data_IF_263651114021
#
_entry.id   IF_263651114021
#
_cell.length_a   1.000
_cell.length_b   1.000
_cell.length_c   1.000
_cell.angle_alpha   90.00
_cell.angle_beta   90.00
_cell.angle_gamma   90.00
#
_symmetry.space_group_name_H-M   'P 1'
#
loop_
_entity.id
_entity.type
_entity.pdbx_description
1 polymer ?
#
# COMPACT_ATOMS: atom_id res chain seq x y z
N UNK A 1 -4.53 70.87 0.80
CA UNK A 1 -3.75 69.56 0.94
C UNK A 1 -3.68 68.57 1.75
N UNK A 2 -4.74 69.16 2.88
CA UNK A 2 -5.05 68.16 4.09
C UNK A 2 -5.93 66.91 3.19
N UNK A 3 -6.66 66.79 2.25
CA UNK A 3 -7.62 65.72 2.29
C UNK A 3 -7.29 65.00 1.15
N UNK A 4 -5.62 64.97 0.28
CA UNK A 4 -5.48 63.98 -0.35
C UNK A 4 -4.06 63.06 0.77
N UNK A 5 -3.80 63.53 1.41
CA UNK A 5 -3.09 63.14 2.57
C UNK A 5 -4.01 62.05 3.18
N UNK A 6 -5.12 62.10 3.87
CA UNK A 6 -5.82 61.30 4.39
C UNK A 6 -5.97 60.09 3.39
N UNK A 7 -6.37 60.56 2.21
CA UNK A 7 -7.11 59.19 0.76
C UNK A 7 -5.78 58.31 1.07
N UNK A 8 -4.74 58.80 0.85
CA UNK A 8 -3.39 57.93 0.78
C UNK A 8 -3.09 57.06 1.75
N UNK A 9 -3.29 57.39 3.31
CA UNK A 9 -3.27 56.63 4.24
C UNK A 9 -3.95 55.93 4.52
N UNK A 10 -5.54 56.06 4.54
CA UNK A 10 -6.29 54.73 4.05
C UNK A 10 -6.41 54.14 3.20
N UNK A 11 -5.66 53.99 2.02
CA UNK A 11 -5.98 53.12 1.04
C UNK A 11 -4.39 52.32 1.25
N UNK A 12 -3.57 53.00 1.77
CA UNK A 12 -2.12 52.18 2.68
C UNK A 12 -2.72 51.32 3.70
N UNK A 13 -3.27 51.32 4.47
CA UNK A 13 -3.79 51.16 5.06
C UNK A 13 -4.32 49.55 5.11
N UNK A 14 -5.47 50.20 4.43
CA UNK A 14 -6.18 48.84 3.79
C UNK A 14 -5.34 47.87 3.11
N UNK A 15 -4.82 48.08 2.12
CA UNK A 15 -3.97 47.59 1.12
C UNK A 15 -2.83 46.73 2.46
N UNK A 16 -2.50 46.96 3.37
CA UNK A 16 -1.58 46.31 4.25
C UNK A 16 -2.38 45.17 5.03
N UNK A 17 -3.69 45.68 5.26
CA UNK A 17 -4.59 44.48 6.25
C UNK A 17 -5.27 43.19 5.36
N UNK A 18 -5.36 43.88 3.62
CA UNK A 18 -5.67 43.07 3.08
C UNK A 18 -4.63 41.76 2.68
N UNK A 19 -3.26 42.67 2.75
CA UNK A 19 -2.41 41.63 2.38
C UNK A 19 -2.04 40.88 3.94
N UNK A 20 -2.10 41.34 4.87
CA UNK A 20 -2.38 40.43 6.27
C UNK A 20 -3.27 39.15 6.47
N UNK A 21 -4.23 39.47 5.93
CA UNK A 21 -5.46 38.48 5.85
C UNK A 21 -5.03 37.44 4.60
N UNK A 22 -4.21 37.97 3.64
CA UNK A 22 -3.85 36.81 2.52
C UNK A 22 -3.22 36.36 3.17
N UNK A 23 -1.93 36.36 3.91
CA UNK A 23 -0.98 35.56 4.20
C UNK A 23 -1.21 34.64 5.44
N UNK A 24 -2.08 35.04 6.59
CA UNK A 24 -2.67 34.22 7.51
C UNK A 24 -3.81 33.04 7.11
N UNK A 25 -3.98 33.46 6.11
CA UNK A 25 -5.13 32.31 5.29
C UNK A 25 -4.38 31.02 4.56
N UNK A 26 -3.33 31.40 4.16
CA UNK A 26 -2.23 30.69 3.70
C UNK A 26 -1.39 29.47 4.79
N UNK A 27 -1.47 30.26 6.35
CA UNK A 27 -0.69 29.49 7.15
C UNK A 27 -1.74 28.44 7.81
N UNK A 28 -3.29 28.85 7.74
CA UNK A 28 -3.79 28.24 8.70
C UNK A 28 -4.01 26.68 8.38
N UNK A 29 -3.76 25.81 7.71
CA UNK A 29 -3.62 24.68 7.26
C UNK A 29 -2.56 24.18 8.33
N UNK A 30 -1.29 25.15 8.39
CA UNK A 30 0.00 24.25 9.02
C UNK A 30 0.18 24.76 10.64
N UNK A 31 -0.83 25.64 10.59
CA UNK A 31 -0.55 25.98 12.55
C UNK A 31 -1.70 24.84 12.94
N UNK A 32 -2.87 24.46 12.36
CA UNK A 32 -3.89 23.70 12.40
C UNK A 32 -3.28 22.40 13.11
N UNK A 33 -2.28 21.91 11.58
CA UNK A 33 -1.38 20.49 11.62
C UNK A 33 -0.57 20.58 12.66
N UNK A 34 -0.04 21.38 12.83
CA UNK A 34 1.04 21.69 13.85
C UNK A 34 0.23 21.41 14.96
N UNK A 35 -0.92 21.50 15.89
CA UNK A 35 -1.47 21.32 16.68
C UNK A 35 -1.71 19.46 16.88
N UNK A 36 -1.72 18.89 15.63
CA UNK A 36 -2.18 17.43 16.10
C UNK A 36 -1.52 16.08 15.34
N UNK A 37 -0.35 16.81 15.12
CA UNK A 37 0.56 15.92 14.64
C UNK A 37 1.97 15.18 15.34
N UNK A 38 1.69 14.07 15.11
CA UNK A 38 3.03 13.23 16.09
C UNK A 38 3.96 13.10 15.44
N UNK A 39 5.40 13.69 16.04
CA UNK A 39 6.84 13.35 15.33
C UNK A 39 6.94 11.52 15.87
N UNK A 40 7.52 11.12 14.32
CA UNK A 40 8.14 10.22 14.37
C UNK A 40 9.74 10.20 14.84
N UNK A 41 9.91 9.35 16.72
CA UNK A 41 11.31 9.47 17.07
C UNK A 41 12.11 8.37 16.69
N UNK A 42 11.71 7.46 16.39
CA UNK A 42 13.04 6.37 14.92
C UNK A 42 12.55 5.78 14.11
N UNK A 43 12.91 5.55 12.76
CA UNK A 43 12.64 4.49 11.77
C UNK A 43 13.36 3.11 12.27
N UNK A 44 13.83 2.92 13.23
CA UNK A 44 14.55 1.53 13.78
C UNK A 44 13.66 0.49 13.53
N UNK A 45 13.76 -0.34 13.17
CA UNK A 45 12.90 -1.57 13.51
C UNK A 45 12.36 -2.03 14.81
N UNK A 46 14.24 -2.16 14.95
CA UNK A 46 14.03 -3.11 16.71
C UNK A 46 14.17 -1.84 17.96
N UNK A 47 13.83 -0.54 17.59
CA UNK A 47 14.04 0.09 18.65
C UNK A 47 12.25 -0.09 19.12
N UNK A 48 11.95 0.87 20.71
CA UNK A 48 10.71 0.67 21.30
C UNK A 48 9.70 1.03 20.28
N UNK A 49 8.33 0.79 20.87
CA UNK A 49 7.01 0.91 20.17
C UNK A 49 6.34 2.45 21.15
N UNK A 50 7.35 2.78 21.88
CA UNK A 50 6.70 4.03 23.08
C UNK A 50 5.99 5.31 22.20
N UNK A 51 6.64 5.70 20.62
CA UNK A 51 6.05 6.94 19.98
C UNK A 51 4.67 6.80 19.00
N UNK A 52 4.45 4.76 19.12
CA UNK A 52 3.72 5.14 18.22
C UNK A 52 2.66 3.68 18.88
N UNK A 53 2.75 3.80 20.28
CA UNK A 53 1.97 2.59 21.46
C UNK A 53 0.26 3.43 21.34
N UNK A 54 0.74 4.28 20.93
CA UNK A 54 -0.98 5.62 21.27
C UNK A 54 -1.98 4.88 20.14
N UNK A 55 -1.31 4.55 18.82
CA UNK A 55 -1.91 3.58 17.95
C UNK A 55 -3.03 2.37 18.34
N UNK A 56 -2.29 1.89 19.36
CA UNK A 56 -3.18 0.77 19.95
C UNK A 56 -4.58 0.61 20.18
N UNK A 57 -5.33 1.79 20.46
CA UNK A 57 -6.52 1.81 20.83
C UNK A 57 -7.27 2.01 19.08
N UNK A 58 -6.54 2.24 18.23
CA UNK A 58 -7.32 2.41 17.29
C UNK A 58 -7.21 1.53 16.14
N UNK A 59 -6.39 0.95 16.32
CA UNK A 59 -5.97 -0.19 15.69
C UNK A 59 -5.99 -1.40 16.19
N UNK A 60 -6.45 -1.91 16.88
CA UNK A 60 -6.84 -3.12 17.66
C UNK A 60 -7.95 -3.46 17.48
N UNK A 61 -8.85 -2.89 16.88
CA UNK A 61 -10.07 -3.15 16.46
C UNK A 61 -10.61 -3.34 15.29
N UNK A 62 -8.86 -3.43 14.25
CA UNK A 62 -9.20 -3.52 12.40
C UNK A 62 -8.83 -4.84 12.71
N UNK A 63 -9.61 -5.02 11.43
CA UNK A 63 -9.43 -6.52 10.61
C UNK A 63 -7.98 -6.69 9.76
N UNK A 64 -8.41 -5.35 9.00
CA UNK A 64 -7.53 -4.94 7.79
C UNK A 64 -6.62 -3.80 7.80
N UNK A 65 -5.38 -3.99 7.90
CA UNK A 65 -4.66 -2.52 8.10
C UNK A 65 -3.87 -2.43 6.88
N UNK A 66 -4.51 -1.51 6.13
CA UNK A 66 -3.09 -1.40 4.50
C UNK A 66 -1.81 -0.55 4.98
N UNK A 67 -0.69 -1.21 4.59
CA UNK A 67 0.47 -0.32 4.69
C UNK A 67 0.72 0.77 2.99
N UNK A 68 0.17 1.35 3.10
CA UNK A 68 0.43 2.12 1.57
C UNK A 68 1.90 2.67 1.55
N UNK A 69 2.48 2.92 0.16
CA UNK A 69 4.22 3.23 0.27
C UNK A 69 3.42 4.13 -0.94
N UNK A 70 4.12 5.42 -1.18
CA UNK A 70 4.47 6.64 -1.90
C UNK A 70 5.14 6.16 -3.26
N UNK A 71 6.20 4.81 -3.16
CA UNK A 71 6.89 4.45 -3.99
C UNK A 71 7.34 2.94 -3.57
N UNK A 72 7.88 2.42 -4.22
CA UNK A 72 8.60 0.85 -4.09
C UNK A 72 9.83 1.14 -3.97
N UNK A 73 10.58 2.62 -3.72
CA UNK A 73 11.98 2.63 -3.63
C UNK A 73 12.38 3.22 -2.52
N UNK A 74 12.07 3.44 -1.19
CA UNK A 74 12.75 4.93 -0.27
C UNK A 74 12.61 3.87 0.83
N UNK A 75 14.16 4.10 1.69
CA UNK A 75 14.58 3.43 2.56
C UNK A 75 13.62 3.90 3.82
N UNK A 76 13.16 4.82 4.41
CA UNK A 76 12.53 5.37 5.23
C UNK A 76 11.27 4.68 5.22
N UNK A 77 10.38 4.34 4.51
CA UNK A 77 9.17 3.80 4.30
C UNK A 77 9.62 2.56 4.54
N UNK A 78 10.65 1.86 3.94
CA UNK A 78 10.63 0.61 3.95
C UNK A 78 10.80 -0.01 5.85
N UNK A 79 11.62 0.61 6.48
CA UNK A 79 12.13 0.92 7.45
C UNK A 79 11.27 1.40 8.67
N UNK A 80 10.32 1.98 8.19
CA UNK A 80 8.76 2.36 8.95
C UNK A 80 7.62 1.48 9.12
N UNK A 81 7.52 0.84 7.74
CA UNK A 81 6.27 -0.11 7.43
C UNK A 81 7.31 -1.37 8.05
N UNK A 82 8.26 -1.97 7.91
CA UNK A 82 8.72 -3.05 9.00
C UNK A 82 8.32 -2.52 10.55
N UNK A 83 9.02 -1.51 11.16
CA UNK A 83 8.45 -1.37 12.41
C UNK A 83 7.01 -1.34 12.68
N UNK A 84 6.40 -0.99 12.22
CA UNK A 84 4.67 -1.33 12.38
C UNK A 84 4.38 -2.59 11.88
N UNK A 85 4.96 -3.34 11.27
CA UNK A 85 4.44 -5.16 11.10
C UNK A 85 5.09 -5.64 12.26
N UNK A 86 6.38 -4.79 12.67
CA UNK A 86 6.47 -5.63 14.29
C UNK A 86 5.58 -5.72 15.24
N UNK A 87 5.44 -4.03 15.11
CA UNK A 87 4.55 -3.42 16.66
C UNK A 87 2.70 -4.36 16.30
N UNK A 88 2.40 -4.20 14.83
CA UNK A 88 1.19 -4.96 14.58
C UNK A 88 1.18 -6.71 15.17
N UNK A 89 2.30 -6.97 14.76
CA UNK A 89 2.63 -8.43 14.93
C UNK A 89 2.53 -9.33 16.93
N UNK A 90 3.06 -8.22 16.95
CA UNK A 90 4.01 -8.27 18.66
C UNK A 90 2.85 -7.63 19.39
N UNK A 91 2.29 -6.91 19.26
CA UNK A 91 1.33 -5.98 20.49
C UNK A 91 -0.40 -6.22 19.94
N UNK A 92 -0.46 -6.38 18.62
CA UNK A 92 -1.77 -6.31 18.08
C UNK A 92 -2.16 -8.10 17.64
N UNK A 93 -1.14 -9.07 18.07
CA UNK A 93 -1.40 -10.20 17.46
C UNK A 93 -1.67 -10.48 15.77
N UNK A 94 -1.31 -9.61 14.57
CA UNK A 94 -1.61 -9.99 13.46
C UNK A 94 -0.35 -11.07 13.05
N UNK A 95 -1.48 -12.19 12.16
CA UNK A 95 -0.52 -13.33 12.05
C UNK A 95 -0.65 -13.54 10.30
N UNK A 96 -1.10 -12.50 9.39
CA UNK A 96 -0.97 -12.67 7.88
C UNK A 96 -0.54 -11.37 7.78
N UNK A 97 0.24 -11.34 6.85
CA UNK A 97 1.24 -9.97 5.81
C UNK A 97 0.97 -10.48 4.31
N UNK A 98 0.19 -9.49 3.79
CA UNK A 98 0.24 -9.73 2.22
C UNK A 98 0.83 -8.46 1.50
N UNK A 99 1.76 -9.22 0.68
CA UNK A 99 2.30 -8.32 -0.50
C UNK A 99 1.98 -7.76 -1.86
N UNK A 100 2.02 -6.74 -2.10
CA UNK A 100 1.63 -6.04 -3.64
C UNK A 100 3.25 -6.89 -4.15
N UNK A 101 2.67 -8.52 -4.24
CA UNK A 101 3.70 -9.40 -5.00
C UNK A 101 3.15 -10.61 -5.66
N UNK A 102 3.97 -11.48 -6.53
CA UNK A 102 3.07 -12.46 -7.10
C UNK A 102 3.34 -13.39 -5.87
N UNK A 103 2.16 -14.26 -5.58
CA UNK A 103 1.89 -15.06 -5.21
C UNK A 103 3.14 -16.61 -4.71
N UNK A 104 3.40 -16.60 -5.76
CA UNK A 104 4.74 -17.63 -6.23
C UNK A 104 6.35 -17.07 -5.78
N UNK A 105 6.37 -16.04 -5.68
CA UNK A 105 7.54 -16.12 -5.09
C UNK A 105 7.48 -15.52 -3.21
N UNK A 106 6.71 -15.35 -2.69
CA UNK A 106 6.21 -15.48 -1.12
C UNK A 106 6.48 -16.58 -0.20
N UNK A 107 5.90 -17.72 -1.29
CA UNK A 107 6.00 -18.78 -0.49
C UNK A 107 7.09 -19.29 -0.28
N UNK A 108 8.22 -19.24 -0.80
CA UNK A 108 9.51 -19.82 -0.45
C UNK A 108 10.13 -18.88 1.01
N UNK A 109 9.30 -17.30 0.95
CA UNK A 109 9.94 -16.75 2.26
C UNK A 109 8.68 -17.46 2.88
N UNK A 110 7.75 -17.63 2.69
CA UNK A 110 6.93 -17.91 4.07
C UNK A 110 7.19 -19.56 4.56
N UNK A 111 7.61 -20.34 3.63
CA UNK A 111 8.39 -21.32 4.50
C UNK A 111 9.77 -21.37 4.99
N UNK A 112 10.75 -19.91 4.38
CA UNK A 112 11.88 -20.03 5.52
C UNK A 112 11.13 -19.10 6.76
N UNK A 113 10.50 -18.34 6.62
CA UNK A 113 10.26 -17.50 8.11
C UNK A 113 9.03 -18.80 8.97
N UNK A 114 8.87 -19.85 8.39
CA UNK A 114 8.19 -20.91 9.40
C UNK A 114 9.56 -22.00 9.44
N UNK A 115 10.36 -22.27 9.11
CA UNK A 115 11.54 -22.89 9.24
C UNK A 115 11.43 -23.58 8.75
N UNK A 116 11.07 -24.16 8.09
CA UNK A 116 10.69 -24.94 6.80
C UNK A 116 11.60 -25.09 5.59
N UNK A 117 12.33 -24.68 5.28
CA UNK A 117 13.72 -24.21 4.61
C UNK A 117 14.25 -23.51 5.29
N UNK A 118 16.06 -23.60 4.98
CA UNK A 118 17.04 -23.17 5.93
C UNK A 118 17.35 -21.52 5.29
N UNK A 119 17.31 -21.84 4.07
CA UNK A 119 17.59 -20.15 2.77
C UNK A 119 16.82 -20.11 1.72
N UNK A 120 16.88 -18.81 1.58
CA UNK A 120 15.71 -18.19 -0.03
C UNK A 120 16.43 -16.79 -0.25
N UNK A 121 16.29 -16.92 -1.58
CA UNK A 121 16.81 -15.90 -2.10
C UNK A 121 15.84 -14.43 -1.83
N UNK A 122 15.94 -13.29 -1.38
CA UNK A 122 15.15 -12.34 -1.08
C UNK A 122 15.82 -10.97 -1.29
N UNK A 123 15.09 -10.02 -1.37
CA UNK A 123 15.46 -8.82 -1.80
C UNK A 123 15.84 -8.25 -0.11
N UNK A 124 17.48 -7.29 -0.33
CA UNK A 124 17.82 -6.94 0.67
C UNK A 124 17.13 -6.20 1.38
N UNK A 125 16.46 -5.33 0.65
CA UNK A 125 15.64 -4.22 1.66
C UNK A 125 14.33 -4.93 2.76
N UNK A 126 13.88 -6.35 2.60
CA UNK A 126 12.82 -7.21 3.42
C UNK A 126 13.29 -8.21 3.67
N UNK A 127 14.90 -8.47 3.62
CA UNK A 127 15.22 -9.25 4.51
C UNK A 127 15.24 -8.89 6.30
N UNK A 128 15.37 -7.84 6.72
CA UNK A 128 15.59 -7.68 8.21
C UNK A 128 14.06 -7.99 8.43
N UNK A 129 13.28 -7.13 8.05
CA UNK A 129 11.65 -8.29 8.04
C UNK A 129 11.50 -9.78 8.16
N UNK A 130 11.57 -10.03 6.92
CA UNK A 130 11.88 -11.72 7.17
C UNK A 130 12.74 -12.33 8.18
N UNK A 131 13.99 -12.02 8.39
CA UNK A 131 14.42 -12.75 9.49
C UNK A 131 14.22 -12.13 11.09
N UNK A 132 13.73 -11.54 10.98
CA UNK A 132 12.85 -10.95 12.29
C UNK A 132 11.50 -11.91 12.56
N UNK A 133 10.54 -12.20 11.46
CA UNK A 133 9.58 -13.23 11.58
C UNK A 133 9.97 -14.76 11.75
N UNK A 134 11.21 -15.20 11.05
CA UNK A 134 11.56 -16.27 11.27
C UNK A 134 12.06 -16.39 12.67
N UNK A 135 12.65 -15.83 13.36
CA UNK A 135 12.85 -15.26 14.70
C UNK A 135 11.87 -15.25 15.87
N UNK A 136 10.96 -14.68 15.31
CA UNK A 136 8.98 -14.19 15.81
C UNK A 136 8.37 -15.42 15.71
N UNK A 137 8.26 -16.31 14.94
CA UNK A 137 8.15 -17.72 14.63
C UNK A 137 8.73 -19.42 15.17
N UNK A 138 9.72 -18.64 15.68
CA UNK A 138 10.81 -19.98 16.20
C UNK A 138 9.84 -20.68 17.54
N UNK A 139 10.09 -22.04 17.42
CA UNK A 139 9.58 -21.97 18.53
C UNK A 139 7.38 -22.35 19.10
N UNK A 140 7.29 -21.69 18.05
CA UNK A 140 5.08 -21.67 18.16
C UNK A 140 4.84 -22.31 16.89
N UNK A 141 3.80 -22.83 18.11
CA UNK A 141 2.59 -24.20 16.89
C UNK A 141 2.64 -23.26 15.61
N UNK A 142 1.72 -24.03 14.80
CA UNK A 142 1.37 -23.67 13.37
C UNK A 142 0.46 -22.77 13.41
N UNK A 143 -0.27 -22.39 14.57
CA UNK A 143 -1.33 -21.36 14.16
C UNK A 143 -0.93 -20.25 15.17
N UNK A 144 -0.32 -20.33 15.64
CA UNK A 144 0.22 -19.02 16.25
C UNK A 144 1.53 -18.35 14.93
N UNK A 145 2.20 -19.04 14.37
CA UNK A 145 2.79 -18.54 13.60
C UNK A 145 2.44 -17.48 12.87
N UNK A 146 3.17 -16.36 12.61
CA UNK A 146 2.76 -15.26 11.11
C UNK A 146 3.37 -16.06 9.77
N UNK A 147 2.04 -15.69 8.87
CA UNK A 147 2.73 -16.26 7.69
C UNK A 147 2.47 -15.12 6.62
N UNK A 148 3.33 -15.06 5.59
CA UNK A 148 3.28 -13.81 4.58
C UNK A 148 2.56 -14.90 3.12
N UNK A 149 2.21 -13.99 2.37
CA UNK A 149 1.24 -14.11 1.29
C UNK A 149 1.78 -12.97 0.09
N UNK A 150 1.82 -13.64 -1.01
CA UNK A 150 1.66 -12.69 -2.63
C UNK A 150 -0.51 -11.97 -2.63
N UNK A 151 -0.28 -11.11 -3.00
CA UNK A 151 -1.55 -10.39 -3.43
C UNK A 151 -1.91 -11.10 -4.99
N UNK A 152 -0.90 -11.07 -5.55
CA UNK A 152 -1.27 -10.93 -7.08
C UNK A 152 -0.96 -12.63 -7.54
N UNK A 153 -1.73 -12.90 -8.50
CA UNK A 153 -1.44 -14.46 -9.77
C UNK A 153 -0.74 -13.39 -10.99
N UNK A 154 0.33 -13.81 -11.24
CA UNK A 154 0.81 -13.24 -13.04
C UNK A 154 0.62 -14.52 -13.68
N UNK A 155 1.05 -16.01 -13.02
CA UNK A 155 0.74 -17.11 -14.05
C UNK A 155 -0.13 -18.20 -13.44
N UNK A 156 -0.42 -19.10 -14.25
CA UNK A 156 -1.23 -20.21 -13.59
C UNK A 156 -0.47 -21.45 -12.90
N UNK A 157 0.93 -21.31 -13.53
CA UNK A 157 1.91 -22.51 -13.01
C UNK A 157 2.00 -22.66 -11.44
N UNK A 158 2.59 -21.47 -10.82
CA UNK A 158 2.35 -21.31 -9.45
C UNK A 158 1.01 -22.05 -8.41
N UNK A 159 0.08 -21.37 -8.98
CA UNK A 159 -1.38 -21.91 -8.27
C UNK A 159 -1.31 -23.52 -8.97
N UNK A 160 -0.95 -23.80 -9.66
CA UNK A 160 -1.22 -25.05 -10.01
C UNK A 160 -0.50 -25.93 -9.22
N UNK A 161 0.81 -25.91 -9.44
CA UNK A 161 1.86 -26.38 -9.01
C UNK A 161 1.40 -27.15 -7.29
N UNK A 162 0.68 -25.90 -6.65
CA UNK A 162 0.79 -25.95 -5.40
C UNK A 162 -1.10 -26.81 -5.37
N UNK A 163 -1.67 -26.84 -6.32
CA UNK A 163 -3.14 -27.77 -6.08
C UNK A 163 -2.77 -28.90 -5.79
N UNK A 164 -1.23 -29.19 -7.23
CA UNK A 164 -0.88 -30.85 -7.37
C UNK A 164 0.51 -31.21 -6.33
N UNK A 165 0.56 -30.15 -5.34
CA UNK A 165 1.45 -30.60 -4.69
C UNK A 165 0.59 -30.92 -2.66
N UNK A 166 -0.72 -30.24 -2.83
CA UNK A 166 -1.35 -30.02 -1.45
C UNK A 166 -2.48 -30.93 -1.46
N UNK A 167 -3.28 -30.69 -3.13
CA UNK A 167 -4.45 -32.22 -3.16
C UNK A 167 -4.00 -33.53 -2.98
N UNK A 168 -4.53 -34.39 -2.22
CA UNK A 168 -4.35 -35.55 -2.34
C UNK A 168 -5.02 -36.62 -3.08
N UNK A 169 -6.06 -36.05 -3.61
CA UNK A 169 -6.80 -36.65 -4.54
C UNK A 169 -7.42 -35.87 -5.66
N UNK A 170 -6.84 -35.78 -6.66
CA UNK A 170 -6.90 -35.04 -8.15
C UNK A 170 -6.80 -36.27 -9.10
N UNK A 171 -8.05 -36.60 -9.93
CA UNK A 171 -8.22 -37.50 -11.27
C UNK A 171 -6.85 -37.19 -12.04
N UNK A 172 -6.97 -38.56 -12.85
CA UNK A 172 -6.06 -38.73 -13.82
C UNK A 172 -5.79 -37.61 -15.16
N UNK A 173 -7.38 -37.28 -15.35
CA UNK A 173 -7.94 -36.36 -16.19
C UNK A 173 -8.04 -34.86 -15.90
N UNK A 174 -8.27 -34.74 -14.16
CA UNK A 174 -8.00 -33.21 -13.83
C UNK A 174 -6.62 -33.07 -14.42
N UNK A 175 -5.73 -33.72 -13.38
CA UNK A 175 -4.29 -33.49 -13.75
C UNK A 175 -3.61 -33.59 -14.51
N UNK A 176 -4.09 -33.70 -15.45
CA UNK A 176 -3.53 -33.70 -17.33
C UNK A 176 -4.17 -31.98 -17.81
N UNK A 177 -5.81 -31.71 -17.52
CA UNK A 177 -5.87 -30.44 -17.81
C UNK A 177 -5.24 -29.50 -16.82
N UNK A 178 -4.37 -29.70 -15.85
CA UNK A 178 -3.87 -28.63 -15.28
C UNK A 178 -1.80 -28.93 -15.61
N UNK A 179 -1.80 -29.93 -15.74
CA UNK A 179 -0.36 -29.81 -16.10
C UNK A 179 -0.11 -29.15 -17.61
N UNK A 180 -1.62 -29.45 -18.38
CA UNK A 180 -1.22 -28.79 -19.98
C UNK A 180 -1.57 -27.40 -19.87
N UNK A 181 -2.21 -27.08 -19.29
CA UNK A 181 -2.24 -25.28 -18.75
C UNK A 181 -1.25 -24.82 -18.29
N UNK A 182 -0.79 -25.42 -17.55
CA UNK A 182 0.63 -24.91 -16.94
C UNK A 182 1.69 -24.94 -17.80
N UNK A 183 1.97 -25.24 -19.02
CA UNK A 183 2.95 -25.55 -19.99
C UNK A 183 2.81 -24.80 -21.22
N UNK A 184 1.54 -23.89 -20.82
CA UNK A 184 1.35 -23.25 -21.84
C UNK A 184 1.54 -21.16 -21.55
N UNK A 185 2.52 -20.85 -22.89
CA UNK A 185 3.07 -19.24 -21.97
C UNK A 185 1.18 -19.05 -21.58
N UNK A 186 1.60 -17.48 -20.99
CA UNK A 186 0.23 -16.87 -19.83
C UNK A 186 -0.28 -16.10 -20.77
N UNK A 187 0.35 -15.89 -21.82
CA UNK A 187 -0.26 -14.25 -22.53
C UNK A 187 -1.07 -15.60 -24.06
N UNK A 188 -1.19 -16.73 -23.37
CA UNK A 188 -1.96 -17.23 -24.99
C UNK A 188 -2.53 -18.64 -24.62
N UNK A 189 -2.98 -18.38 -23.57
CA UNK A 189 -3.86 -19.76 -22.98
C UNK A 189 -5.75 -19.44 -23.74
N UNK A 190 -5.65 -21.06 -24.24
CA UNK A 190 -6.75 -20.43 -25.14
C UNK A 190 -8.35 -20.41 -24.38
N UNK A 191 -9.58 -20.31 -24.84
CA UNK A 191 -10.34 -20.04 -24.06
C UNK A 191 -10.91 -21.67 -23.93
N UNK A 192 -10.92 -22.78 -24.42
CA UNK A 192 -11.32 -24.12 -24.22
C UNK A 192 -10.37 -24.72 -23.45
N UNK A 193 -9.40 -23.72 -23.26
CA UNK A 193 -8.32 -24.55 -21.84
C UNK A 193 -8.46 -23.63 -20.17
N UNK A 194 -9.39 -22.34 -20.49
CA UNK A 194 -10.03 -21.84 -19.24
C UNK A 194 -11.14 -22.19 -18.87
N UNK A 195 -12.04 -22.81 -19.62
CA UNK A 195 -13.32 -23.31 -19.53
C UNK A 195 -13.24 -25.33 -18.92
N UNK A 196 -12.00 -25.50 -19.47
CA UNK A 196 -11.56 -26.44 -18.48
C UNK A 196 -10.61 -26.80 -17.15
N UNK A 197 -10.38 -25.47 -17.01
CA UNK A 197 -9.43 -25.40 -15.90
C UNK A 197 -11.01 -25.00 -14.70
N UNK A 198 -11.53 -24.40 -15.31
CA UNK A 198 -12.99 -23.80 -14.46
C UNK A 198 -13.78 -24.83 -13.83
N UNK A 199 -13.52 -26.24 -14.53
CA UNK A 199 -14.39 -27.18 -14.93
C UNK A 199 -13.81 -28.02 -13.93
N UNK A 200 -12.46 -27.93 -13.78
CA UNK A 200 -11.34 -28.66 -12.81
C UNK A 200 -11.30 -27.92 -11.35
N UNK A 201 -11.48 -26.72 -11.40
CA UNK A 201 -11.74 -25.79 -10.42
C UNK A 201 -13.00 -25.80 -9.58
N UNK A 202 -13.94 -26.45 -9.73
CA UNK A 202 -14.99 -26.51 -9.62
C UNK A 202 -15.31 -27.48 -8.49
N UNK A 203 -14.16 -29.21 -9.07
CA UNK A 203 -13.87 -30.33 -8.77
C UNK A 203 -12.81 -30.30 -7.33
N UNK A 204 -12.30 -29.34 -7.37
CA UNK A 204 -10.94 -29.35 -6.50
C UNK A 204 -11.67 -29.15 -4.61
N UNK A 205 -11.04 -29.17 -4.08
CA UNK A 205 -11.31 -28.83 -2.64
C UNK A 205 -11.39 -26.97 -2.31
N UNK A 206 -11.73 -26.68 -1.84
CA UNK A 206 -11.69 -24.77 -1.53
C UNK A 206 -11.09 -24.59 -0.38
N UNK A 207 -9.62 -24.53 -1.05
CA UNK A 207 -8.18 -24.07 -0.41
C UNK A 207 -8.21 -22.44 -0.84
N UNK A 208 -7.53 -22.02 -0.41
CA UNK A 208 -6.75 -20.70 -1.03
C UNK A 208 -6.44 -20.48 -2.74
N UNK A 209 -5.64 -21.61 -3.22
CA UNK A 209 -4.82 -21.98 -3.81
C UNK A 209 -6.06 -22.09 -5.22
N UNK A 210 -7.12 -22.90 -4.70
CA UNK A 210 -8.42 -23.73 -5.57
C UNK A 210 -9.08 -21.89 -5.93
N UNK A 211 -9.68 -20.86 -4.70
CA UNK A 211 -9.89 -19.92 -4.90
C UNK A 211 -8.94 -19.06 -6.05
N UNK A 212 -8.29 -18.87 -5.74
CA UNK A 212 -6.42 -18.07 -6.74
C UNK A 212 -6.77 -18.63 -8.01
N UNK A 213 -6.81 -19.91 -8.32
CA UNK A 213 -6.61 -20.24 -9.18
C UNK A 213 -8.67 -19.93 -10.67
N UNK A 214 -9.27 -19.83 -9.45
CA UNK A 214 -10.68 -20.17 -10.06
C UNK A 214 -10.45 -18.24 -10.23
N UNK A 215 -10.06 -17.39 -9.46
CA UNK A 215 -10.05 -15.76 -9.46
C UNK A 215 -8.77 -15.55 -11.04
N UNK A 216 -7.94 -15.87 -11.19
CA UNK A 216 -7.10 -15.84 -12.02
C UNK A 216 -7.95 -16.10 -13.70
N UNK A 217 -9.15 -17.15 -13.80
CA UNK A 217 -9.25 -18.12 -14.87
C UNK A 217 -10.35 -16.77 -15.18
N UNK A 218 -11.32 -16.46 -14.22
CA UNK A 218 -12.22 -15.28 -14.19
C UNK A 218 -11.71 -14.33 -14.84
N UNK A 219 -10.65 -13.26 -14.27
CA UNK A 219 -10.07 -12.58 -14.68
C UNK A 219 -9.00 -12.11 -16.03
N UNK A 220 -9.09 -13.39 -15.93
CA UNK A 220 -7.92 -13.70 -17.25
C UNK A 220 -8.60 -13.38 -18.79
N UNK A 221 -9.52 -13.17 -19.22
CA UNK A 221 -9.77 -12.72 -20.62
C UNK A 221 -9.73 -11.06 -20.50
N UNK A 222 -10.25 -10.23 -19.28
CA UNK A 222 -10.23 -9.02 -18.59
C UNK A 222 -8.63 -8.49 -18.80
N UNK A 223 -7.97 -9.32 -18.21
CA UNK A 223 -6.18 -9.11 -18.53
C UNK A 223 -5.51 -9.24 -19.59
N UNK A 224 -5.83 -10.38 -20.29
CA UNK A 224 -5.09 -10.29 -21.10
C UNK A 224 -5.84 -9.22 -22.39
N UNK A 225 -7.36 -8.87 -22.56
CA UNK A 225 -7.95 -8.13 -23.39
C UNK A 225 -7.38 -6.89 -23.45
N UNK A 226 -7.52 -6.14 -21.84
CA UNK A 226 -6.93 -5.02 -21.62
C UNK A 226 -6.04 -4.38 -21.18
N UNK A 227 -5.15 -5.13 -20.87
CA UNK A 227 -3.97 -4.41 -19.98
C UNK A 227 -4.43 -3.89 -18.81
N UNK A 228 -5.52 -3.95 -18.11
CA UNK A 228 -6.06 -2.74 -17.30
C UNK A 228 -5.92 -2.98 -16.17
N UNK A 229 -5.08 -2.36 -15.72
CA UNK A 229 -5.02 -1.75 -13.74
C UNK A 229 -6.39 -2.23 -13.69
N UNK A 230 -7.69 -1.92 -13.67
CA UNK A 230 -9.23 -2.20 -12.32
C UNK A 230 -9.50 -3.71 -12.62
N UNK A 231 -8.65 -4.73 -13.06
CA UNK A 231 -9.06 -6.05 -13.16
C UNK A 231 -8.29 -6.56 -11.93
N UNK A 232 -6.65 -6.10 -12.13
CA UNK A 232 -5.65 -6.39 -11.35
C UNK A 232 -6.29 -6.15 -9.74
N UNK A 233 -6.72 -5.13 -9.68
CA UNK A 233 -6.92 -4.66 -7.95
C UNK A 233 -8.27 -5.13 -7.67
N UNK A 234 -8.94 -5.73 -8.43
CA UNK A 234 -10.17 -6.29 -7.85
C UNK A 234 -9.73 -7.56 -7.19
N UNK A 235 -8.55 -8.20 -7.98
CA UNK A 235 -8.67 -10.00 -7.50
C UNK A 235 -7.52 -9.39 -6.65
N UNK A 236 -6.67 -9.03 -6.46
CA UNK A 236 -5.72 -8.47 -5.11
C UNK A 236 -7.05 -8.06 -4.03
N UNK A 237 -8.23 -7.54 -4.24
CA UNK A 237 -9.15 -7.46 -3.10
C UNK A 237 -9.53 -8.83 -2.86
N UNK A 238 -10.22 -9.64 -3.69
CA UNK A 238 -10.98 -10.95 -3.75
C UNK A 238 -9.44 -12.00 -2.72
N UNK A 239 -8.29 -11.82 -3.26
CA UNK A 239 -7.04 -12.68 -2.49
C UNK A 239 -6.94 -12.55 -1.46
N UNK A 240 -6.76 -10.82 -1.19
CA UNK A 240 -6.40 -10.38 0.13
C UNK A 240 -7.68 -10.58 1.43
N UNK A 241 -9.19 -10.96 0.36
CA UNK A 241 -10.34 -11.58 1.72
C UNK A 241 -10.23 -12.68 2.04
N UNK A 242 -9.57 -13.94 0.61
CA UNK A 242 -9.43 -14.87 0.99
C UNK A 242 -8.55 -15.37 1.82
N UNK A 243 -7.09 -14.71 1.99
CA UNK A 243 -6.10 -14.86 2.69
C UNK A 243 -6.59 -14.56 4.68
N UNK A 244 -6.88 -13.51 4.32
CA UNK A 244 -7.69 -13.06 5.76
C UNK A 244 -8.81 -13.84 6.44
N UNK A 245 -9.80 -14.31 5.79
CA UNK A 245 -10.89 -15.52 6.39
C UNK A 245 -10.15 -17.00 6.63
N UNK A 246 -9.24 -16.95 5.91
CA UNK A 246 -8.04 -17.76 6.07
C UNK A 246 -7.32 -18.47 7.45
N UNK A 247 -7.56 -16.88 7.99
CA UNK A 247 -6.31 -16.76 8.87
C UNK A 247 -6.86 -17.24 10.70
N UNK A 248 -6.39 -17.73 11.71
CA UNK A 248 -7.42 -18.12 13.05
C UNK A 248 -8.12 -16.89 13.41
N UNK A 249 -7.30 -15.60 13.57
CA UNK A 249 -7.61 -14.57 13.82
C UNK A 249 -8.36 -13.56 13.06
N UNK A 250 -8.48 -13.83 11.77
CA UNK A 250 -9.47 -13.25 10.63
C UNK A 250 -8.54 -11.66 11.05
N UNK A 251 -7.44 -11.23 10.95
CA UNK A 251 -6.51 -10.16 10.78
C UNK A 251 -5.24 -10.09 9.63
N UNK A 252 -5.42 -9.07 8.95
CA UNK A 252 -4.84 -9.27 7.52
C UNK A 252 -4.26 -7.70 7.79
N UNK A 253 -2.56 -8.04 7.75
CA UNK A 253 -1.42 -6.75 7.14
C UNK A 253 -1.58 -6.49 5.60
N UNK A 254 -1.66 -5.39 4.77
CA UNK A 254 -1.45 -5.68 3.54
C UNK A 254 -0.24 -4.44 3.29
N UNK A 255 0.57 -5.04 2.36
CA UNK A 255 1.98 -3.77 1.93
C UNK A 255 1.51 -3.82 0.34
N UNK A 256 0.87 -2.66 0.04
CA UNK A 256 0.80 -2.34 -1.01
C UNK A 256 1.41 -0.41 -1.41
N UNK A 257 1.26 -0.47 -2.73
CA UNK A 257 1.18 1.10 -3.21
C UNK A 257 -0.19 1.74 -2.85
N UNK A 258 0.22 3.12 -2.47
CA UNK A 258 -0.79 4.06 -1.78
C UNK A 258 -1.60 3.95 -3.06
N UNK A 259 -1.56 3.48 -4.02
CA UNK A 259 -2.87 3.88 -5.47
C UNK A 259 -3.86 2.70 -5.39
N UNK A 260 -3.09 1.60 -4.82
CA UNK A 260 -3.95 0.21 -4.59
C UNK A 260 -4.46 0.31 -3.42
N UNK A 261 -4.50 1.09 -2.08
CA UNK A 261 -5.26 0.80 -0.91
C UNK A 261 -6.21 1.68 -0.54
N UNK A 262 -6.27 2.82 -1.92
CA UNK A 262 -6.97 4.05 -1.41
C UNK A 262 -8.27 3.44 -1.39
N UNK A 263 -9.08 4.57 -0.30
CA UNK A 263 -10.73 3.45 -0.60
C UNK A 263 -11.64 3.97 -1.68
N UNK A 264 -10.79 5.56 -2.60
CA UNK A 264 -12.02 5.61 -3.64
C UNK A 264 -11.06 5.36 -5.10
N UNK A 265 -11.80 5.36 -6.23
CA UNK A 265 -11.13 4.91 -7.06
C UNK A 265 -10.03 6.12 -7.76
N UNK A 266 -8.83 5.43 -8.18
CA UNK A 266 -7.85 6.54 -8.98
C UNK A 266 -7.46 5.93 -9.89
N UNK A 267 -7.12 6.83 -10.75
CA UNK A 267 -7.13 6.95 -12.48
C UNK A 267 -8.34 6.65 -13.07
N UNK A 268 -8.90 6.78 -12.51
CA UNK A 268 -10.58 6.57 -13.49
C UNK A 268 -11.20 5.13 -13.30
N UNK A 269 -10.51 4.06 -12.29
CA UNK A 269 -11.17 2.83 -11.72
C UNK A 269 -10.84 2.54 -10.26
N UNK A 270 -11.77 1.93 -10.16
CA UNK A 270 -11.85 0.94 -8.61
C UNK A 270 -10.51 0.45 -7.88
N UNK A 271 -9.76 1.03 -6.92
CA UNK A 271 -8.97 0.60 -6.69
C UNK A 271 -9.18 -1.18 -5.32
N UNK A 272 -7.95 -1.50 -4.91
CA UNK A 272 -7.88 -2.70 -4.40
C UNK A 272 -9.00 -2.33 -2.95
N UNK A 273 -8.50 -1.11 -2.13
CA UNK A 273 -9.09 -0.50 -1.00
C UNK A 273 -10.68 0.09 -1.38
N UNK A 274 -10.72 0.45 -2.26
CA UNK A 274 -12.45 0.70 -2.64
C UNK A 274 -13.02 -0.57 -2.72
N UNK A 275 -12.49 -1.91 -2.84
CA UNK A 275 -13.06 -2.91 -2.74
C UNK A 275 -13.13 -3.34 -1.22
N UNK A 276 -12.35 -3.49 -0.66
CA UNK A 276 -11.72 -3.76 0.61
C UNK A 276 -12.51 -3.00 1.60
N UNK A 277 -12.95 -1.40 1.37
CA UNK A 277 -13.85 -0.70 2.41
C UNK A 277 -15.25 -1.00 2.27
N UNK A 278 -15.68 -1.53 0.70
CA UNK A 278 -17.23 -1.48 0.50
C UNK A 278 -17.65 -3.27 1.22
N UNK A 279 -16.25 -4.11 1.23
CA UNK A 279 -16.55 -5.45 2.38
C UNK A 279 -16.55 -5.23 3.73
N UNK A 280 -15.65 -4.20 4.17
CA UNK A 280 -15.00 -4.19 5.86
C UNK A 280 -14.98 -3.05 6.42
N UNK A 281 -15.79 -1.86 5.61
CA UNK A 281 -15.85 -0.43 6.24
C UNK A 281 -14.91 -0.21 6.92
N UNK A 282 -15.64 0.55 8.20
CA UNK A 282 -14.55 0.95 9.32
C UNK A 282 -13.76 -0.02 9.69
N UNK A 283 -13.46 -1.34 9.64
CA UNK A 283 -12.57 -2.25 9.46
C UNK A 283 -11.14 -2.79 8.93
N UNK A 284 -11.73 -1.56 7.92
CA UNK A 284 -10.77 -1.18 6.92
C UNK A 284 -9.84 -0.30 7.43
N UNK A 285 -8.53 -0.35 7.28
CA UNK A 285 -7.65 0.88 7.81
C UNK A 285 -6.29 1.10 6.94
N UNK A 286 -6.65 2.13 6.44
CA UNK A 286 -5.26 2.70 5.41
C UNK A 286 -4.35 3.69 6.08
N UNK A 287 -3.19 3.46 6.07
CA UNK A 287 -1.94 3.90 6.67
C UNK A 287 -1.24 4.63 5.10
N UNK A 288 -1.63 5.79 4.61
CA UNK A 288 -0.54 6.02 3.48
C UNK A 288 0.90 6.49 4.39
N UNK A 289 1.60 6.49 3.38
CA UNK A 289 3.12 6.75 3.53
C UNK A 289 3.60 8.44 2.17
N UNK A 290 4.35 8.83 2.64
CA UNK A 290 3.92 10.20 1.43
C UNK A 290 5.79 10.92 1.96
N UNK A 291 6.57 11.42 0.65
CA UNK A 291 7.55 12.30 0.31
C UNK A 291 7.73 13.28 0.21
N UNK A 292 8.51 14.43 0.69
CA UNK A 292 8.95 15.49 0.36
C UNK A 292 9.82 15.62 -0.74
N UNK A 293 10.88 15.20 -0.99
CA UNK A 293 12.26 15.28 -1.69
C UNK A 293 13.02 14.02 -1.40
N UNK A 294 14.02 14.10 -2.16
CA UNK A 294 14.81 12.65 -2.11
C UNK A 294 15.58 11.71 -3.23
N UNK A 295 16.39 10.83 -2.68
CA UNK A 295 16.36 9.82 -3.43
C UNK A 295 15.64 8.74 -3.58
N UNK A 296 14.82 7.85 -4.79
CA UNK A 296 13.90 7.33 -5.15
C UNK A 296 14.65 6.42 -5.81
N UNK A 297 14.35 4.76 -5.58
CA UNK A 297 14.91 3.51 -6.55
C UNK A 297 13.72 3.62 -7.29
N UNK A 298 13.58 3.87 -8.82
CA UNK A 298 12.52 3.68 -9.67
C UNK A 298 13.12 2.81 -11.25
N UNK A 299 11.91 2.23 -12.13
CA UNK A 299 12.55 1.60 -12.83
C UNK A 299 12.10 3.71 -14.41
N UNK A 300 12.72 3.70 -14.92
CA UNK A 300 12.71 4.52 -16.51
C UNK A 300 12.16 3.87 -17.36
N UNK A 301 11.23 4.40 -18.32
CA UNK A 301 10.65 3.78 -19.61
C UNK A 301 12.35 4.54 -20.39
N UNK A 302 12.52 3.52 -21.48
CA UNK A 302 13.80 3.84 -22.39
C UNK A 302 13.19 4.86 -23.80
N UNK A 303 11.55 4.21 -23.73
CA UNK A 303 10.87 5.25 -24.63
C UNK A 303 10.15 4.71 -24.76
N UNK A 304 9.09 5.57 -25.49
CA UNK A 304 7.45 5.40 -25.45
C UNK A 304 7.13 4.07 -26.17
N UNK A 305 6.61 2.82 -25.39
CA UNK A 305 5.84 1.93 -25.72
C UNK A 305 7.71 0.72 -25.31
N UNK A 306 8.41 1.02 -24.96
CA UNK A 306 9.69 0.32 -25.23
C UNK A 306 10.11 -0.08 -23.62
N UNK A 307 10.79 -1.16 -23.56
CA UNK A 307 10.66 -1.86 -22.29
C UNK A 307 11.63 -0.83 -21.28
N UNK A 308 11.12 -1.00 -19.50
CA UNK A 308 11.74 -0.07 -18.74
C UNK A 308 13.51 -0.50 -18.47
N UNK A 309 13.92 0.54 -17.70
CA UNK A 309 15.53 0.38 -17.38
C UNK A 309 15.53 -0.42 -16.16
N UNK A 310 16.46 -1.14 -15.94
CA UNK A 310 17.07 -1.31 -14.51
C UNK A 310 16.59 -0.61 -13.08
N UNK A 311 16.48 -1.14 -12.39
CA UNK A 311 15.83 -0.03 -11.34
C UNK A 311 17.29 0.81 -10.81
N UNK A 312 17.12 2.11 -11.11
CA UNK A 312 18.18 3.15 -10.33
C UNK A 312 17.76 4.48 -9.62
N UNK A 313 18.79 4.78 -9.00
CA UNK A 313 18.47 6.19 -7.86
C UNK A 313 18.19 7.28 -8.64
N UNK A 314 16.83 7.72 -8.66
CA UNK A 314 16.23 9.15 -8.99
C UNK A 314 16.12 10.27 -8.43
N UNK A 315 16.53 11.71 -7.96
CA UNK A 315 16.25 12.01 -7.49
C UNK A 315 14.90 13.55 -7.42
N UNK A 316 14.07 13.03 -6.72
CA UNK A 316 12.86 14.12 -6.90
C UNK A 316 13.03 15.12 -6.14
N UNK A 317 13.05 16.81 -6.67
CA UNK A 317 12.74 17.84 -5.95
C UNK A 317 11.92 18.10 -4.25
N UNK A 318 12.14 19.04 -4.20
CA UNK A 318 11.02 19.45 -3.11
C UNK A 318 9.94 19.98 -3.80
N UNK A 319 9.14 19.71 -3.20
CA UNK A 319 7.38 20.26 -3.75
C UNK A 319 7.22 21.76 -3.35
N UNK A 320 7.08 22.23 -4.17
CA UNK A 320 6.69 24.12 -4.09
C UNK A 320 5.62 24.31 -4.61
N UNK A 321 4.88 23.87 -5.02
CA UNK A 321 3.53 23.90 -5.37
C UNK A 321 2.52 23.90 -4.51
N UNK A 322 1.67 25.09 -4.03
CA UNK A 322 0.58 24.82 -2.72
C UNK A 322 -0.47 24.11 -3.21
N UNK A 323 -0.11 24.04 -4.39
CA UNK A 323 -1.90 22.73 -5.08
C UNK A 323 -1.48 21.18 -4.48
N UNK A 324 -0.13 21.02 -3.64
CA UNK A 324 0.14 19.71 -3.16
C UNK A 324 0.23 19.60 -1.55
N UNK A 325 -0.23 18.54 -1.12
CA UNK A 325 0.20 18.70 0.37
C UNK A 325 1.66 18.69 0.88
N UNK A 326 2.15 18.52 0.01
CA UNK A 326 3.68 18.09 0.42
C UNK A 326 4.30 19.80 0.67
N UNK A 327 3.92 20.77 0.16
CA UNK A 327 4.28 22.15 0.00
C UNK A 327 3.15 22.52 1.54
N UNK A 328 2.59 22.00 2.32
CA UNK A 328 2.06 22.18 3.65
C UNK A 328 2.95 21.31 4.48
N UNK A 329 3.03 20.22 4.29
CA UNK A 329 3.82 19.41 5.61
C UNK A 329 5.16 20.12 5.62
N UNK A 330 5.74 19.75 4.76
CA UNK A 330 7.05 20.19 4.59
C UNK A 330 7.44 22.03 5.47
N UNK A 331 6.50 22.69 5.89
CA UNK A 331 6.14 23.80 6.78
C UNK A 331 5.78 23.43 7.87
N UNK A 332 5.79 22.25 8.90
CA UNK A 332 4.72 21.81 9.73
C UNK A 332 6.58 21.76 10.65
N UNK A 333 6.59 21.31 12.00
CA UNK A 333 7.17 21.70 12.99
C UNK A 333 8.12 20.67 13.30
N UNK A 334 7.78 19.14 12.95
CA UNK A 334 8.34 17.86 12.57
C UNK A 334 8.56 17.58 11.26
N UNK A 335 9.91 17.36 10.58
CA UNK A 335 10.32 16.94 10.02
C UNK A 335 9.40 15.60 9.42
N UNK A 336 9.31 14.62 10.04
CA UNK A 336 8.93 13.16 9.97
C UNK A 336 7.95 13.07 10.78
N UNK A 337 6.52 12.71 10.57
CA UNK A 337 5.39 13.15 11.46
C UNK A 337 4.14 11.46 11.33
N UNK A 338 3.61 11.30 12.05
CA UNK A 338 2.39 10.84 11.33
C UNK A 338 0.75 12.23 11.89
N UNK A 339 -0.09 11.51 10.67
CA UNK A 339 -1.16 12.42 11.33
C UNK A 339 -2.22 11.61 10.72
N UNK A 340 -2.81 11.13 12.13
CA UNK A 340 -4.45 10.73 12.08
C UNK A 340 -5.71 11.40 11.17
N UNK A 341 -5.90 10.96 10.27
CA UNK A 341 -6.61 11.74 9.44
C UNK A 341 -8.56 12.03 10.16
N UNK A 342 -8.56 10.69 11.03
CA UNK A 342 -10.19 10.55 10.92
C UNK A 342 -9.95 12.03 12.50
N UNK A 343 -9.18 11.68 13.39
CA UNK A 343 -8.95 13.46 14.37
C UNK A 343 -9.06 14.37 13.71
N UNK A 344 -7.99 14.77 12.59
CA UNK A 344 -7.65 16.03 12.18
C UNK A 344 -8.96 16.91 11.10
N UNK A 345 -9.94 15.62 10.97
CA UNK A 345 -11.29 16.19 10.11
C UNK A 345 -11.85 16.89 11.17
N UNK A 346 -11.67 16.34 12.38
CA UNK A 346 -12.99 17.45 13.74
C UNK A 346 -13.01 18.77 14.00
N UNK A 347 -11.51 18.85 13.18
CA UNK A 347 -10.80 20.72 12.82
C UNK A 347 -11.21 21.02 11.77
N UNK A 348 -12.40 22.16 11.61
CA UNK A 348 -13.39 22.77 10.89
C UNK A 348 -12.25 22.81 9.26
N UNK A 349 -11.24 23.57 9.61
CA UNK A 349 -9.76 24.11 8.59
C UNK A 349 -9.38 22.81 7.77
N UNK A 350 -8.70 21.88 9.28
CA UNK A 350 -8.66 20.89 8.76
C UNK A 350 -9.43 19.79 7.64
N UNK A 351 -10.40 19.61 8.31
CA UNK A 351 -11.56 19.12 7.55
C UNK A 351 -11.55 19.45 6.22
N UNK A 352 -11.76 20.99 5.84
CA UNK A 352 -11.73 21.27 4.45
C UNK A 352 -10.48 21.07 3.54
N UNK A 353 -9.52 21.42 4.72
CA UNK A 353 -8.41 21.39 3.82
C UNK A 353 -8.16 19.80 2.91
N UNK A 354 -8.01 19.12 4.15
CA UNK A 354 -8.04 17.21 3.73
C UNK A 354 -8.81 16.73 2.72
N UNK A 355 -10.19 17.36 2.85
CA UNK A 355 -11.37 17.24 2.02
C UNK A 355 -11.19 17.35 0.55
N UNK A 356 -10.59 18.43 0.04
CA UNK A 356 -10.62 19.26 -1.08
C UNK A 356 -8.79 17.99 -1.63
N UNK A 357 -9.46 18.35 -2.77
CA UNK A 357 -8.41 17.56 -3.73
C UNK A 357 -7.42 17.89 -4.08
N UNK A 358 -6.13 17.73 -3.99
CA UNK A 358 -5.14 18.55 -3.67
C UNK A 358 -3.85 17.62 -4.45
N UNK A 359 -2.53 17.66 -4.63
CA UNK A 359 -1.87 16.88 -5.41
C UNK A 359 -1.05 16.29 -4.49
N UNK A 360 -0.53 14.62 -4.71
CA UNK A 360 -0.09 13.75 -3.72
C UNK A 360 1.22 13.00 -4.18
N UNK A 361 2.11 13.11 -3.90
CA UNK A 361 3.10 12.12 -4.52
C UNK A 361 3.17 10.44 -4.47
N UNK A 362 2.98 9.90 -6.10
CA UNK A 362 2.28 8.29 -6.29
C UNK A 362 3.29 7.99 -7.02
N UNK A 363 4.73 7.90 -7.38
CA UNK A 363 5.54 7.62 -7.49
C UNK A 363 5.81 6.11 -8.03
N UNK A 364 5.33 4.92 -7.42
CA UNK A 364 5.47 3.70 -7.66
C UNK A 364 6.61 2.92 -7.79
N UNK A 365 6.18 2.09 -8.86
CA UNK A 365 7.81 0.85 -9.32
C UNK A 365 8.30 2.06 -10.55
N UNK A 366 7.26 2.89 -11.05
CA UNK A 366 8.15 3.68 -12.46
C UNK A 366 8.07 4.79 -12.14
N UNK A 367 8.74 5.74 -12.69
CA UNK A 367 9.55 6.92 -12.71
C UNK A 367 7.86 8.44 -12.83
N UNK A 368 6.62 7.94 -13.62
CA UNK A 368 6.20 8.32 -13.95
C UNK A 368 4.57 7.17 -13.25
N UNK A 369 3.45 8.04 -13.21
CA UNK A 369 2.89 9.20 -12.46
C UNK A 369 3.83 9.98 -11.56
N UNK A 370 4.26 11.01 -11.24
CA UNK A 370 5.40 11.49 -10.04
C UNK A 370 3.90 12.08 -8.92
N UNK A 371 3.07 12.62 -9.53
CA UNK A 371 2.00 13.36 -8.44
C UNK A 371 0.21 12.45 -9.37
N UNK A 372 -0.47 12.54 -8.09
CA UNK A 372 -1.78 12.46 -8.20
C UNK A 372 -2.87 13.38 -7.46
N UNK A 373 -4.03 13.58 -8.40
CA UNK A 373 -5.27 14.78 -7.46
C UNK A 373 -6.02 13.41 -6.90
N UNK A 374 -6.24 13.95 -5.33
CA UNK A 374 -6.64 12.86 -4.53
C UNK A 374 -7.63 13.63 -3.09
N UNK A 375 -8.28 13.21 -2.47
CA UNK A 375 -9.14 14.05 -0.89
C UNK A 375 -8.20 13.00 -0.32
N UNK A 376 -7.29 13.18 0.78
CA UNK A 376 -6.30 12.56 1.94
C UNK A 376 -7.70 12.28 2.55
N UNK A 377 -8.94 13.14 3.42
CA UNK A 377 -9.76 12.44 4.36
C UNK A 377 -10.29 11.40 3.19
N UNK A 378 -11.28 11.06 2.24
CA UNK A 378 -11.47 10.65 1.64
C UNK A 378 -10.84 8.77 1.64
N UNK A 379 -9.80 9.20 1.50
CA UNK A 379 -8.83 7.48 0.83
C UNK A 379 -7.99 7.14 2.33
N UNK A 380 -7.53 7.69 3.23
CA UNK A 380 -6.73 7.75 3.73
C UNK A 380 -6.86 7.43 5.27
N UNK A 381 -7.08 6.75 6.35
CA UNK A 381 -7.28 7.09 8.07
C UNK A 381 -6.19 7.95 8.27
N UNK A 382 -4.67 7.66 8.14
CA UNK A 382 -3.50 8.22 8.69
C UNK A 382 -2.27 8.46 7.50
N UNK A 383 -1.85 9.28 7.38
CA UNK A 383 -0.61 9.68 6.16
C UNK A 383 0.79 9.75 7.62
N UNK A 384 1.29 9.13 7.18
CA UNK A 384 3.02 8.98 7.33
C UNK A 384 4.25 10.10 6.53
N UNK A 385 4.23 10.83 6.80
CA UNK A 385 5.40 11.65 5.86
C UNK A 385 6.72 11.90 6.20
N UNK A 386 7.57 11.33 5.41
CA UNK A 386 9.41 11.91 5.39
C UNK A 386 9.32 13.26 4.45
N UNK A 387 9.72 13.90 5.45
CA UNK A 387 10.46 15.69 4.69
C UNK A 387 11.73 14.74 3.26
N UNK A 388 12.55 14.09 3.88
CA UNK A 388 13.27 13.79 3.10
C UNK A 388 13.54 12.44 2.91
N UNK A 389 14.42 11.45 1.70
CA UNK A 389 13.85 9.95 1.53
C UNK A 389 15.32 9.81 1.08
N UNK A 390 15.70 8.55 1.32
CA UNK A 390 16.61 8.29 0.61
C UNK A 390 16.29 6.49 -0.34
N UNK A 391 17.02 6.15 -1.52
CA UNK A 391 16.69 5.32 -2.49
C UNK A 391 17.38 3.94 -1.56
N UNK A 392 16.76 2.68 -1.78
CA UNK A 392 16.89 1.44 -1.15
C UNK A 392 17.82 0.95 -2.31
#
# INVERSE_FOLDING_TARGET
MQKLQSTKLFTFLVTTLLSFNLLAQESLPVSSLNNIIKPIATLQPDSSFDDIKFLQETLKEKDLIALGEVTHGTKEVYMYKDRLIRYLVSSLEYKAIAFESDYSSLEDIDNYINGEIDTVSMSTNYKPLFTWLRNFNKGKDRYDKVHVYGLEIREFSGAIDKILATTKQISAVDKEVLLRVKALPFTQIPNTSLEGLKEVCSRLPKTLYSKMLMQLIENYPNFIRSGKIGFRDKAMAEIAIAIKESTANKKLIIWAHNGHVAKTALYGKPTMGEYLVKSYNDKYYVIATDINKGNVSVRKYIAKNKPVSNWQSVYYPEVNSNKAYEYYFKQCKFKNFILEVKQAVIDCDLKAFLTQEKEMRMIGALSVPVNKKLSIANNFDMVVYFDETNSI
#
